data_IF_340095028947
#
_entry.id   IF_340095028947
#
_cell.length_a   1.000
_cell.length_b   1.000
_cell.length_c   1.000
_cell.angle_alpha   90.00
_cell.angle_beta   90.00
_cell.angle_gamma   90.00
#
_symmetry.space_group_name_H-M   'P 1'
#
loop_
_entity.id
_entity.type
_entity.pdbx_description
1 polymer ?
#
# COMPACT_ATOMS: atom_id res chain seq x y z
N UNK A 1 3.27 -5.07 -27.57
CA UNK A 1 3.52 -5.02 -26.02
C UNK A 1 2.70 -6.32 -26.06
N UNK A 2 3.53 -7.35 -25.01
CA UNK A 2 2.89 -8.47 -24.93
C UNK A 2 2.51 -8.20 -23.17
N UNK A 3 1.76 -9.07 -23.05
CA UNK A 3 1.03 -9.42 -21.55
C UNK A 3 2.33 -9.53 -20.16
N UNK A 4 2.62 -8.74 -19.30
CA UNK A 4 3.13 -9.25 -18.37
C UNK A 4 3.23 -10.65 -17.88
N UNK A 5 3.82 -11.33 -18.10
CA UNK A 5 3.72 -12.58 -16.86
C UNK A 5 3.01 -12.35 -15.47
N UNK A 6 2.35 -13.29 -15.55
CA UNK A 6 1.77 -13.05 -13.87
C UNK A 6 3.49 -13.28 -12.89
N UNK A 7 4.21 -14.22 -12.88
CA UNK A 7 5.14 -14.04 -12.44
C UNK A 7 6.65 -12.74 -12.65
N UNK A 8 5.77 -12.03 -13.51
CA UNK A 8 6.90 -10.58 -13.31
C UNK A 8 6.22 -9.92 -12.15
N UNK A 9 5.08 -9.83 -11.91
CA UNK A 9 4.56 -9.06 -10.94
C UNK A 9 4.63 -9.55 -9.35
N UNK A 10 4.60 -10.94 -9.17
CA UNK A 10 5.53 -11.73 -8.11
C UNK A 10 6.46 -11.72 -8.03
N UNK A 11 7.32 -11.57 -9.47
CA UNK A 11 9.02 -11.79 -9.14
C UNK A 11 9.54 -10.69 -8.10
N UNK A 12 8.91 -9.68 -8.11
CA UNK A 12 9.88 -8.02 -7.23
C UNK A 12 8.58 -8.16 -6.02
N UNK A 13 7.43 -9.12 -6.06
CA UNK A 13 7.44 -9.70 -4.43
C UNK A 13 7.90 -10.41 -3.55
N UNK A 14 8.40 -11.38 -4.67
CA UNK A 14 9.13 -12.91 -4.21
C UNK A 14 10.47 -12.16 -3.62
N UNK A 15 11.39 -11.57 -4.45
CA UNK A 15 12.39 -11.23 -4.20
C UNK A 15 12.33 -10.03 -3.17
N UNK A 16 11.26 -9.28 -2.87
CA UNK A 16 11.12 -8.50 -1.61
C UNK A 16 11.09 -9.24 -0.34
N UNK A 17 9.91 -10.43 -0.36
CA UNK A 17 9.81 -11.32 0.64
C UNK A 17 10.87 -12.24 1.13
N UNK A 18 11.81 -12.60 -0.18
CA UNK A 18 12.73 -13.03 0.29
C UNK A 18 14.33 -12.17 0.83
N UNK A 19 14.62 -11.31 0.65
CA UNK A 19 15.26 -9.79 1.27
C UNK A 19 14.80 -9.55 2.49
N UNK A 20 13.66 -9.60 2.97
CA UNK A 20 12.79 -9.37 4.29
C UNK A 20 13.01 -10.95 5.26
N UNK A 21 13.89 -12.08 4.74
CA UNK A 21 13.55 -13.39 5.45
C UNK A 21 12.24 -13.95 5.46
N UNK A 22 10.91 -13.91 4.65
CA UNK A 22 9.72 -14.29 4.33
C UNK A 22 9.89 -15.66 3.16
N UNK A 23 10.14 -16.71 3.20
CA UNK A 23 10.12 -17.34 1.88
C UNK A 23 8.29 -17.51 1.86
N UNK A 24 8.04 -17.50 0.97
CA UNK A 24 6.58 -17.42 0.19
C UNK A 24 6.42 -18.60 -0.24
N UNK A 25 6.93 -19.81 -0.15
CA UNK A 25 6.60 -21.07 -0.14
C UNK A 25 7.18 -22.24 0.61
N UNK A 26 7.84 -21.45 1.90
CA UNK A 26 8.24 -22.42 3.18
C UNK A 26 7.39 -22.05 4.29
N UNK A 27 6.94 -22.71 5.65
CA UNK A 27 6.49 -22.69 6.38
C UNK A 27 7.68 -21.68 7.49
N UNK A 28 8.52 -22.02 6.86
CA UNK A 28 8.86 -21.38 8.44
C UNK A 28 9.53 -19.96 8.04
N UNK A 29 9.54 -19.05 8.79
CA UNK A 29 10.22 -17.32 8.85
C UNK A 29 11.48 -17.98 9.23
N UNK A 30 12.36 -17.34 8.74
CA UNK A 30 14.04 -17.07 8.70
C UNK A 30 14.52 -16.24 9.47
N UNK A 31 15.70 -16.79 10.72
CA UNK A 31 16.21 -15.78 11.68
C UNK A 31 16.10 -14.47 11.14
N UNK A 32 16.53 -14.29 9.77
CA UNK A 32 16.72 -12.62 9.40
C UNK A 32 15.29 -11.41 9.71
N UNK A 33 14.53 -12.20 9.20
CA UNK A 33 13.19 -11.40 9.33
C UNK A 33 12.90 -11.09 11.04
N UNK A 34 13.14 -11.74 11.60
CA UNK A 34 13.19 -11.34 13.28
C UNK A 34 13.99 -10.41 13.73
N UNK A 35 15.39 -10.91 13.18
CA UNK A 35 16.05 -9.68 13.34
C UNK A 35 15.85 -7.85 12.78
N UNK A 36 15.54 -8.08 11.51
CA UNK A 36 15.12 -6.49 11.04
C UNK A 36 13.66 -5.98 11.72
N UNK A 37 13.30 -7.58 12.02
CA UNK A 37 11.68 -6.94 13.32
C UNK A 37 12.20 -5.85 14.71
N UNK A 38 13.30 -6.60 15.03
CA UNK A 38 13.69 -6.20 16.77
C UNK A 38 14.49 -4.87 16.23
N UNK A 39 15.13 -4.73 14.99
CA UNK A 39 16.13 -3.48 14.71
C UNK A 39 15.10 -2.76 14.39
N UNK A 40 14.23 -2.44 13.33
CA UNK A 40 12.74 -1.14 13.46
C UNK A 40 12.43 -1.14 14.77
N UNK A 41 11.62 -2.19 15.59
CA UNK A 41 11.57 -1.51 17.19
C UNK A 41 12.45 -1.03 17.73
N UNK A 42 13.60 -1.37 17.73
CA UNK A 42 14.78 -0.26 18.48
C UNK A 42 14.93 0.91 17.76
N UNK A 43 14.59 1.20 16.99
CA UNK A 43 14.79 2.44 16.04
C UNK A 43 13.53 3.02 16.39
N UNK A 44 12.24 2.78 16.53
CA UNK A 44 10.99 3.42 17.01
C UNK A 44 11.12 3.51 18.39
N UNK A 45 11.52 2.88 19.07
CA UNK A 45 11.61 2.93 20.45
C UNK A 45 12.29 3.92 20.85
N UNK A 46 13.86 4.03 20.07
CA UNK A 46 14.85 5.84 20.05
C UNK A 46 14.16 6.59 19.68
N UNK A 47 13.54 6.75 18.57
CA UNK A 47 12.10 8.05 17.91
C UNK A 47 11.08 8.64 18.44
N UNK A 48 10.73 7.39 19.32
CA UNK A 48 9.73 7.73 20.05
C UNK A 48 9.84 8.74 21.41
N UNK A 49 11.24 7.67 21.91
CA UNK A 49 11.96 8.73 23.38
C UNK A 49 12.36 9.87 23.01
N UNK A 50 12.56 10.03 21.62
CA UNK A 50 13.37 11.68 21.20
C UNK A 50 12.33 12.77 21.17
N UNK A 51 10.70 12.10 20.67
CA UNK A 51 9.81 12.52 20.34
C UNK A 51 9.49 13.12 21.68
N UNK A 52 9.37 12.26 22.89
CA UNK A 52 8.51 12.99 24.13
C UNK A 52 9.20 13.46 25.24
N UNK A 53 10.82 12.89 25.21
CA UNK A 53 11.77 13.76 25.49
C UNK A 53 11.94 14.92 25.17
N UNK A 54 11.21 15.57 23.80
CA UNK A 54 11.57 17.08 23.32
C UNK A 54 10.31 17.91 23.54
N UNK A 55 9.13 17.02 23.81
CA UNK A 55 7.55 17.68 23.88
C UNK A 55 8.00 18.93 24.51
N UNK A 56 7.57 19.97 24.03
CA UNK A 56 7.88 21.39 24.29
C UNK A 56 7.22 22.19 23.47
N UNK A 57 6.50 23.12 23.87
CA UNK A 57 6.08 24.45 22.96
C UNK A 57 7.16 25.17 21.89
N UNK A 58 8.35 25.55 22.32
CA UNK A 58 9.28 25.54 21.78
C UNK A 58 9.93 25.11 20.82
N UNK A 59 9.78 23.42 20.88
CA UNK A 59 10.22 22.65 19.55
C UNK A 59 9.33 21.89 18.94
N UNK A 60 8.15 22.86 18.75
CA UNK A 60 6.90 22.31 18.15
C UNK A 60 7.25 21.53 16.94
N UNK A 61 7.69 22.92 16.05
CA UNK A 61 7.66 22.89 14.39
C UNK A 61 8.78 22.08 13.95
N UNK A 62 9.93 21.73 14.90
CA UNK A 62 10.68 20.81 14.81
C UNK A 62 10.15 18.77 15.48
N UNK A 63 9.56 19.11 15.82
CA UNK A 63 8.48 17.69 16.16
C UNK A 63 7.66 17.11 15.01
N UNK A 64 6.76 18.55 14.77
CA UNK A 64 5.97 18.01 13.78
C UNK A 64 7.14 17.58 11.87
N UNK A 65 7.70 18.27 12.09
CA UNK A 65 9.05 17.44 10.96
C UNK A 65 9.34 16.17 11.39
N UNK A 66 9.82 15.51 12.28
CA UNK A 66 9.64 14.46 12.77
C UNK A 66 8.92 13.35 13.08
N UNK A 67 7.74 13.94 13.20
CA UNK A 67 6.32 13.02 13.01
C UNK A 67 6.23 12.24 11.78
N UNK A 68 6.38 12.85 10.84
CA UNK A 68 6.19 11.53 9.70
C UNK A 68 7.02 10.30 9.70
N UNK A 69 8.07 10.52 10.23
CA UNK A 69 9.43 9.31 10.01
C UNK A 69 8.65 8.33 11.10
N UNK A 70 8.20 8.76 12.41
CA UNK A 70 7.79 7.74 13.27
C UNK A 70 6.14 7.41 12.86
N UNK A 71 5.51 7.83 12.14
CA UNK A 71 4.59 7.60 11.78
C UNK A 71 4.22 6.19 10.38
N UNK A 72 5.82 6.60 9.58
CA UNK A 72 6.27 5.67 8.24
C UNK A 72 6.46 4.61 9.17
N UNK A 73 7.47 4.63 10.20
CA UNK A 73 8.03 3.67 10.76
C UNK A 73 6.55 2.69 11.52
N UNK A 74 5.94 3.25 12.21
CA UNK A 74 4.95 2.88 12.71
C UNK A 74 3.68 1.90 11.72
N UNK A 75 3.41 2.63 10.74
CA UNK A 75 2.90 2.15 9.86
C UNK A 75 3.07 0.51 9.04
N UNK A 76 4.90 0.82 8.68
CA UNK A 76 5.42 -0.26 7.97
C UNK A 76 5.32 -1.74 9.20
N UNK A 77 5.97 -1.31 10.59
CA UNK A 77 5.44 -2.77 11.42
C UNK A 77 4.18 -3.18 11.75
N UNK A 78 3.21 -2.52 11.52
CA UNK A 78 1.87 -2.62 12.18
C UNK A 78 1.24 -3.54 10.71
N UNK A 79 1.82 -3.21 9.51
CA UNK A 79 1.26 -3.95 8.34
C UNK A 79 2.33 -4.77 8.18
N UNK A 80 3.50 -4.92 8.69
CA UNK A 80 4.16 -6.27 8.22
C UNK A 80 3.55 -7.36 8.92
N UNK A 81 3.36 -7.40 10.48
CA UNK A 81 3.31 -7.90 11.34
C UNK A 81 1.95 -9.02 10.65
N UNK A 82 0.97 -7.80 10.64
CA UNK A 82 -0.39 -8.17 10.01
C UNK A 82 -0.35 -9.24 8.95
N UNK A 83 0.55 -9.13 7.89
CA UNK A 83 0.42 -10.03 6.69
C UNK A 83 1.30 -11.49 6.89
N UNK A 84 2.65 -10.88 7.89
CA UNK A 84 3.42 -11.88 8.44
C UNK A 84 1.94 -13.16 8.80
N UNK A 85 1.55 -12.60 10.00
CA UNK A 85 -0.13 -13.42 10.34
C UNK A 85 -0.51 -14.10 9.79
N UNK A 86 -1.11 -13.48 8.64
CA UNK A 86 -2.11 -14.17 7.61
C UNK A 86 -1.43 -14.92 6.05
N UNK A 87 0.10 -15.01 6.59
CA UNK A 87 0.97 -15.65 5.66
C UNK A 87 0.22 -16.71 4.46
N UNK A 88 0.15 -18.04 5.50
CA UNK A 88 -0.65 -19.19 5.15
C UNK A 88 -1.62 -18.38 4.26
N UNK A 89 -3.33 -17.68 4.65
CA UNK A 89 -4.18 -17.56 3.85
C UNK A 89 -3.44 -16.38 2.39
N UNK A 90 -2.71 -15.79 2.63
CA UNK A 90 -1.76 -15.01 1.38
C UNK A 90 -1.22 -15.95 0.24
N UNK A 91 -0.71 -16.80 0.89
CA UNK A 91 -0.14 -18.16 -0.19
C UNK A 91 -1.06 -18.87 -0.63
N UNK A 92 -2.14 -19.58 -0.44
CA UNK A 92 -3.66 -20.29 -0.65
C UNK A 92 -3.88 -19.16 -1.59
N UNK A 93 -4.22 -17.94 -1.14
CA UNK A 93 -4.65 -17.16 -2.17
C UNK A 93 -4.37 -16.85 -3.60
N UNK A 94 -3.03 -16.80 -3.39
CA UNK A 94 -1.82 -16.56 -4.92
C UNK A 94 -1.58 -17.13 -5.68
N UNK A 95 -2.17 -18.83 -5.05
CA UNK A 95 -1.78 -19.77 -5.73
C UNK A 95 -3.05 -19.98 -6.52
N UNK A 96 -4.24 -19.43 -5.38
CA UNK A 96 -5.85 -19.81 -6.03
C UNK A 96 -5.62 -18.61 -7.62
N UNK A 97 -5.15 -17.70 -7.10
CA UNK A 97 -5.29 -16.75 -8.42
C UNK A 97 -4.10 -17.14 -9.62
N UNK A 98 -3.31 -17.38 -9.08
CA UNK A 98 -1.94 -18.18 -10.12
C UNK A 98 -3.02 -19.09 -10.99
N UNK A 99 -3.37 -20.10 -10.54
CA UNK A 99 -4.24 -20.91 -11.15
C UNK A 99 -5.54 -20.30 -12.11
N UNK A 100 -5.90 -19.28 -11.87
CA UNK A 100 -6.66 -18.63 -12.84
C UNK A 100 -6.17 -18.00 -13.79
N UNK A 101 -4.86 -17.33 -13.27
CA UNK A 101 -4.33 -16.21 -13.99
C UNK A 101 -4.07 -17.69 -15.70
N UNK A 102 -3.50 -18.54 -15.42
CA UNK A 102 -3.45 -19.28 -16.28
C UNK A 102 -4.15 -19.77 -17.41
N UNK A 103 -5.48 -19.41 -17.01
CA UNK A 103 -6.70 -19.77 -17.93
C UNK A 103 -6.54 -18.03 -18.73
N UNK A 104 -6.55 -17.29 -18.17
CA UNK A 104 -6.35 -15.79 -19.03
C UNK A 104 -4.80 -15.85 -20.00
N UNK A 105 -4.26 -16.56 -19.61
CA UNK A 105 -2.99 -16.59 -20.65
C UNK A 105 -3.24 -17.54 -22.12
N UNK A 106 -3.46 -18.52 -21.66
CA UNK A 106 -4.27 -19.31 -22.89
C UNK A 106 -5.58 -18.98 -23.75
N UNK A 107 -6.31 -17.94 -23.48
CA UNK A 107 -6.84 -16.91 -24.58
C UNK A 107 -6.49 -16.16 -24.94
N UNK A 108 -6.26 -15.47 -25.94
CA UNK A 108 -5.53 -14.40 -26.56
C UNK A 108 -6.98 -13.25 -26.39
N UNK A 109 -8.54 -13.62 -26.32
CA UNK A 109 -9.22 -13.13 -26.11
C UNK A 109 -9.31 -11.81 -24.63
N UNK A 110 -9.26 -13.22 -23.71
CA UNK A 110 -9.44 -12.54 -22.87
C UNK A 110 -7.80 -11.95 -22.22
N UNK A 111 -6.74 -12.30 -22.81
CA UNK A 111 -5.85 -11.18 -23.22
C UNK A 111 -6.06 -9.70 -22.74
N UNK A 112 -6.65 -9.77 -24.32
CA UNK A 112 -6.87 -8.71 -24.75
C UNK A 112 -7.46 -7.22 -23.59
N UNK A 113 -8.67 -8.12 -23.36
CA UNK A 113 -9.64 -7.67 -22.61
C UNK A 113 -8.71 -7.27 -20.73
N UNK A 114 -7.76 -7.84 -20.18
CA UNK A 114 -7.37 -7.36 -18.99
C UNK A 114 -6.14 -6.70 -19.08
N UNK A 115 -5.50 -6.69 -20.42
CA UNK A 115 -3.99 -6.02 -20.87
C UNK A 115 -3.86 -4.45 -20.53
N UNK A 116 -4.55 -3.83 -20.67
CA UNK A 116 -4.40 -2.59 -20.18
C UNK A 116 -4.39 -2.48 -18.83
N UNK A 117 -5.09 -2.68 -18.15
CA UNK A 117 -5.27 -3.22 -16.15
C UNK A 117 -4.25 -3.47 -15.95
N UNK A 118 -3.55 -4.43 -16.24
CA UNK A 118 -2.07 -5.22 -15.62
C UNK A 118 -0.63 -3.75 -16.41
N UNK A 119 -1.34 -3.50 -17.63
CA UNK A 119 -0.22 -2.48 -18.18
C UNK A 119 -0.03 -1.51 -17.03
N UNK A 120 -1.22 -0.88 -17.01
CA UNK A 120 -1.38 0.71 -15.87
C UNK A 120 -1.11 0.43 -14.36
N UNK A 121 -0.95 -0.93 -14.00
CA UNK A 121 -0.95 -1.26 -12.80
C UNK A 121 0.95 -1.72 -12.60
N UNK A 122 1.08 -2.77 -13.90
CA UNK A 122 2.90 -2.46 -13.81
C UNK A 122 3.19 -0.91 -13.52
N UNK A 123 2.83 0.02 -14.45
CA UNK A 123 3.48 1.54 -14.62
C UNK A 123 3.21 2.02 -13.16
N UNK A 124 2.42 1.86 -12.44
CA UNK A 124 2.23 2.81 -10.97
C UNK A 124 2.68 1.82 -10.02
N UNK A 125 3.19 0.69 -10.32
CA UNK A 125 3.59 0.00 -9.36
C UNK A 125 5.12 0.78 -9.87
N UNK A 126 5.41 0.46 -10.62
CA UNK A 126 7.21 1.04 -11.32
C UNK A 126 6.80 2.40 -10.55
N UNK A 127 6.49 3.54 -11.21
CA UNK A 127 6.89 4.79 -10.37
C UNK A 127 6.35 4.95 -9.09
N UNK A 128 5.79 4.24 -8.21
CA UNK A 128 5.63 3.88 -6.37
C UNK A 128 6.74 3.38 -6.30
N UNK A 129 7.74 2.68 -6.60
CA UNK A 129 9.09 2.09 -6.28
C UNK A 129 9.76 3.34 -6.48
N UNK A 130 9.68 3.50 -7.56
CA UNK A 130 11.10 4.89 -8.02
C UNK A 130 10.81 5.85 -7.24
N UNK A 131 9.72 6.63 -6.47
CA UNK A 131 9.25 7.24 -5.59
C UNK A 131 10.01 6.97 -4.40
N UNK A 132 9.72 6.02 -3.39
CA UNK A 132 10.31 5.50 -2.70
C UNK A 132 11.64 5.27 -2.33
N UNK A 133 12.20 4.65 -3.23
CA UNK A 133 13.52 4.69 -3.68
C UNK A 133 14.17 6.13 -3.32
N UNK A 134 13.48 6.66 -4.21
CA UNK A 134 14.26 8.40 -4.30
C UNK A 134 14.01 8.92 -2.86
N UNK A 135 13.02 8.85 -2.64
CA UNK A 135 12.91 9.54 -1.52
C UNK A 135 13.58 8.79 -0.04
N UNK A 136 13.82 7.64 0.10
CA UNK A 136 14.59 7.03 1.12
C UNK A 136 16.33 7.50 0.85
N UNK A 137 16.88 7.88 -0.46
CA UNK A 137 17.91 7.89 -1.07
C UNK A 137 18.03 9.36 -0.43
N UNK A 138 17.51 10.39 -0.45
CA UNK A 138 17.45 11.88 0.08
C UNK A 138 17.24 12.06 1.65
N UNK A 139 16.27 11.22 2.37
CA UNK A 139 16.61 11.43 4.21
C UNK A 139 17.87 10.05 4.12
N UNK A 140 18.31 9.20 4.07
CA UNK A 140 19.68 8.91 4.44
C UNK A 140 20.90 9.63 3.93
N UNK A 141 20.95 10.21 2.40
CA UNK A 141 22.08 10.58 2.17
C UNK A 141 22.18 12.78 2.51
N UNK A 142 21.18 13.21 2.91
CA UNK A 142 21.09 14.64 3.17
C UNK A 142 21.56 14.71 4.53
N UNK A 143 21.95 13.85 5.20
CA UNK A 143 22.66 14.15 6.56
C UNK A 143 24.06 14.75 6.17
N UNK A 144 24.86 13.68 5.76
CA UNK A 144 26.05 13.79 5.21
C UNK A 144 26.49 15.04 3.95
N UNK A 145 25.39 15.32 3.39
CA UNK A 145 25.30 16.28 2.58
C UNK A 145 25.26 17.75 3.27
N UNK A 146 24.36 18.25 4.35
CA UNK A 146 24.35 18.71 5.38
C UNK A 146 25.62 18.87 6.04
N UNK A 147 26.49 17.74 6.94
CA UNK A 147 27.51 17.43 7.13
C UNK A 147 28.86 18.41 6.22
N UNK A 148 28.97 18.00 5.28
CA UNK A 148 29.97 18.43 4.26
C UNK A 148 29.49 19.88 4.01
N UNK A 149 28.35 20.39 4.40
CA UNK A 149 28.45 21.50 3.97
C UNK A 149 28.82 22.64 4.63
N UNK A 150 28.06 22.31 6.36
CA UNK A 150 28.95 22.95 7.21
C UNK A 150 30.57 22.98 7.49
N UNK A 151 31.10 21.62 6.99
CA UNK A 151 32.61 21.50 7.09
C UNK A 151 33.49 22.67 6.19
N UNK A 152 32.17 22.97 5.03
CA UNK A 152 33.02 23.75 3.93
C UNK A 152 33.12 25.05 4.35
N UNK A 153 31.68 25.47 4.70
CA UNK A 153 31.37 26.89 5.46
C UNK A 153 31.48 27.33 6.62
N UNK A 154 31.49 26.44 7.15
CA UNK A 154 31.64 26.90 8.98
C UNK A 154 33.17 26.19 9.52
N UNK A 155 33.90 24.99 8.95
CA UNK A 155 35.09 24.64 9.11
C UNK A 155 34.93 24.03 10.52
N UNK A 156 33.47 23.44 10.89
CA UNK A 156 32.92 22.74 11.98
C UNK A 156 32.49 21.27 11.60
N UNK A 157 32.77 19.90 12.04
CA UNK A 157 32.24 18.76 11.88
C UNK A 157 31.38 18.90 13.05
N UNK A 158 30.24 19.48 12.50
CA UNK A 158 28.97 18.62 13.10
C UNK A 158 28.14 17.01 13.05
N UNK A 159 27.91 16.23 13.89
CA UNK A 159 27.63 14.61 14.01
C UNK A 159 26.31 15.21 13.34
N UNK A 160 25.51 14.69 12.24
CA UNK A 160 24.23 14.87 12.34
C UNK A 160 23.68 13.74 11.35
N UNK A 161 22.80 12.93 12.89
CA UNK A 161 21.74 11.68 12.04
C UNK A 161 20.41 11.88 11.08
N UNK A 162 20.60 10.82 10.02
CA UNK A 162 19.36 11.13 9.44
C UNK A 162 18.08 11.21 9.73
N UNK A 163 17.71 10.42 11.08
CA UNK A 163 16.95 10.22 11.83
C UNK A 163 17.36 10.85 13.61
N UNK A 164 16.03 11.53 13.59
CA UNK A 164 16.09 11.74 15.34
C UNK A 164 15.77 10.99 16.31
N UNK A 165 16.93 10.41 17.09
CA UNK A 165 17.06 9.21 17.94
C UNK A 165 17.66 9.72 19.25
N UNK A 166 17.07 8.97 20.30
CA UNK A 166 17.43 9.15 21.77
C UNK A 166 18.24 7.95 21.77
N UNK A 167 19.50 8.28 22.24
CA UNK A 167 20.46 6.85 22.58
C UNK A 167 20.83 7.14 23.73
N UNK A 168 21.71 5.92 24.56
CA UNK A 168 21.42 5.86 25.94
C UNK A 168 23.21 6.17 26.09
N UNK A 169 23.67 6.15 25.33
CA UNK A 169 25.55 7.17 24.92
C UNK A 169 25.41 7.93 23.97
N UNK A 170 26.42 9.19 24.09
CA UNK A 170 26.68 10.08 22.82
C UNK A 170 27.06 9.73 21.94
N UNK A 171 26.78 10.88 20.79
CA UNK A 171 27.22 10.30 19.41
C UNK A 171 28.14 11.19 19.06
N UNK A 172 28.87 12.05 19.78
CA UNK A 172 30.33 13.28 19.87
C UNK A 172 31.42 12.29 19.41
N UNK A 173 31.85 10.89 19.52
CA UNK A 173 33.18 10.62 18.74
C UNK A 173 32.43 9.73 17.38
N UNK A 174 33.16 9.88 16.16
CA UNK A 174 33.54 9.67 14.91
C UNK A 174 32.81 8.29 15.08
N UNK A 175 33.79 7.01 15.57
CA UNK A 175 33.00 5.86 15.62
C UNK A 175 31.74 5.64 16.21
N UNK A 176 31.19 5.89 16.82
CA UNK A 176 29.77 6.18 17.33
C UNK A 176 28.64 6.68 16.39
N UNK A 177 29.25 7.79 16.21
CA UNK A 177 27.97 8.13 14.91
C UNK A 177 28.45 7.30 13.82
N UNK A 178 29.58 6.37 13.28
CA UNK A 178 29.31 5.58 12.10
C UNK A 178 28.45 4.87 12.34
N UNK A 179 28.90 3.61 13.17
CA UNK A 179 27.71 2.86 13.80
C UNK A 179 26.59 2.98 14.26
N UNK A 180 26.12 4.29 14.54
CA UNK A 180 24.29 4.84 14.70
C UNK A 180 24.17 4.94 13.05
N UNK A 181 24.83 5.69 12.48
CA UNK A 181 24.85 6.12 10.77
C UNK A 181 24.44 4.67 10.31
N UNK A 182 25.40 3.56 10.28
CA UNK A 182 25.10 2.42 9.46
C UNK A 182 23.74 2.25 9.67
N UNK A 183 23.62 1.65 11.28
CA UNK A 183 22.71 1.23 11.69
C UNK A 183 21.08 1.95 11.49
N UNK A 184 20.99 3.45 11.34
CA UNK A 184 19.90 3.85 10.92
C UNK A 184 19.71 3.94 9.52
N UNK A 185 20.46 3.76 8.61
CA UNK A 185 20.80 3.80 7.15
C UNK A 185 19.97 2.59 6.69
N UNK A 186 21.02 1.55 7.71
CA UNK A 186 19.80 -0.25 7.26
C UNK A 186 18.45 -0.08 7.52
N UNK A 187 17.85 0.20 8.95
CA UNK A 187 16.78 0.37 9.12
C UNK A 187 15.80 1.32 8.41
N UNK A 188 16.44 2.61 7.91
CA UNK A 188 15.37 2.89 6.92
C UNK A 188 15.25 2.39 5.58
N UNK A 189 16.20 1.55 5.17
CA UNK A 189 15.82 0.45 3.87
C UNK A 189 14.86 -0.30 4.08
N UNK A 190 14.97 -1.21 5.04
CA UNK A 190 14.08 -2.13 5.76
C UNK A 190 12.92 -1.68 6.12
N UNK A 191 12.59 -0.69 6.72
CA UNK A 191 11.65 0.59 6.69
C UNK A 191 10.26 0.41 5.35
N UNK A 192 10.87 1.27 4.74
CA UNK A 192 10.94 1.05 3.05
C UNK A 192 10.45 -0.11 2.27
N UNK A 193 11.55 -1.42 2.27
CA UNK A 193 11.27 -2.65 2.00
C UNK A 193 9.90 -3.18 2.43
N UNK A 194 9.68 -3.33 3.92
CA UNK A 194 8.23 -3.69 4.69
C UNK A 194 6.76 -2.93 4.38
N UNK A 195 7.16 -1.55 4.43
CA UNK A 195 6.03 -0.75 3.66
C UNK A 195 5.90 -1.08 2.04
N UNK A 196 7.07 -0.83 1.28
CA UNK A 196 6.38 -1.49 -0.03
C UNK A 196 5.97 -2.58 -0.35
N UNK A 197 6.32 -3.45 0.05
CA UNK A 197 6.00 -5.02 -0.11
C UNK A 197 4.31 -5.45 0.47
N UNK A 198 4.01 -4.92 1.17
CA UNK A 198 2.60 -5.07 1.79
C UNK A 198 1.76 -4.48 0.50
N UNK A 199 2.27 -3.21 0.41
CA UNK A 199 1.30 -2.01 -0.48
C UNK A 199 1.38 -2.49 -2.41
N UNK A 200 2.44 -3.23 -2.93
CA UNK A 200 2.53 -3.84 -3.48
C UNK A 200 1.80 -5.19 -3.93
N UNK A 201 1.55 -6.07 -2.61
CA UNK A 201 0.78 -7.09 -2.57
C UNK A 201 -0.57 -6.99 -2.94
N UNK A 202 -1.23 -5.51 -1.98
CA UNK A 202 -2.03 -5.24 -2.12
C UNK A 202 -2.90 -4.96 -3.65
N UNK A 203 -2.04 -4.26 -4.47
CA UNK A 203 -2.36 -3.28 -5.37
C UNK A 203 -2.61 -4.86 -6.39
N UNK A 204 -1.57 -5.53 -6.28
CA UNK A 204 -1.32 -7.63 -7.11
C UNK A 204 -2.68 -7.93 -7.15
N UNK A 205 -2.65 -8.19 -6.07
CA UNK A 205 -3.90 -9.13 -5.61
C UNK A 205 -4.98 -8.62 -5.84
N UNK A 206 -5.57 -7.04 -5.81
CA UNK A 206 -7.03 -6.55 -5.89
C UNK A 206 -7.20 -6.54 -7.36
N UNK A 207 -6.28 -6.19 -8.06
CA UNK A 207 -6.08 -5.85 -9.25
C UNK A 207 -6.44 -6.98 -10.31
N UNK A 208 -5.82 -8.31 -9.74
CA UNK A 208 -6.08 -9.33 -10.44
C UNK A 208 -7.66 -9.91 -10.34
N UNK A 209 -7.99 -9.61 -8.81
CA UNK A 209 -9.45 -10.09 -8.57
C UNK A 209 -10.39 -8.81 -9.46
N UNK A 210 -10.41 -7.94 -9.93
CA UNK A 210 -10.99 -7.12 -10.87
C UNK A 210 -10.69 -7.31 -11.73
N UNK A 211 -9.76 -8.14 -12.35
CA UNK A 211 -9.50 -8.19 -14.33
C UNK A 211 -10.63 -9.53 -13.55
N UNK A 212 -10.49 -10.81 -12.73
CA UNK A 212 -11.43 -11.49 -13.36
C UNK A 212 -12.66 -11.71 -13.30
N UNK A 213 -13.30 -10.14 -12.57
CA UNK A 213 -14.52 -9.54 -12.20
C UNK A 213 -14.77 -9.25 -14.00
N UNK A 214 -14.30 -8.67 -14.54
CA UNK A 214 -14.48 -7.67 -15.74
C UNK A 214 -14.60 -8.73 -17.19
N UNK A 215 -13.69 -10.35 -16.59
CA UNK A 215 -13.70 -11.30 -17.67
C UNK A 215 -15.13 -11.85 -17.49
N UNK A 216 -15.89 -12.42 -15.90
CA UNK A 216 -16.84 -12.62 -16.20
C UNK A 216 -17.93 -11.75 -16.67
N UNK A 217 -17.90 -10.20 -16.40
CA UNK A 217 -18.84 -9.32 -17.22
C UNK A 217 -18.80 -9.36 -18.54
N UNK A 218 -17.72 -9.69 -19.52
CA UNK A 218 -17.38 -9.66 -20.71
C UNK A 218 -17.99 -10.98 -21.23
N UNK A 219 -17.82 -12.05 -20.30
CA UNK A 219 -18.45 -13.67 -20.86
C UNK A 219 -19.72 -13.52 -20.73
N UNK A 220 -20.33 -12.71 -19.78
CA UNK A 220 -21.85 -12.83 -19.33
C UNK A 220 -22.68 -11.85 -20.91
N UNK A 221 -22.31 -10.74 -21.16
CA UNK A 221 -22.41 -9.96 -22.01
C UNK A 221 -22.49 -10.28 -23.18
N UNK A 222 -21.81 -11.18 -23.88
CA UNK A 222 -21.42 -11.61 -25.11
C UNK A 222 -21.19 -13.45 -25.46
N UNK A 223 -22.41 -13.68 -24.87
CA UNK A 223 -23.40 -15.24 -24.74
C UNK A 223 -23.75 -15.65 -25.64
N UNK A 224 -23.82 -15.65 -27.03
CA UNK A 224 -24.81 -15.58 -27.97
C UNK A 224 -25.84 -16.56 -27.73
N UNK A 225 -25.71 -17.63 -27.32
CA UNK A 225 -26.26 -19.04 -27.14
C UNK A 225 -26.09 -19.38 -25.45
N UNK A 226 -26.55 -18.89 -25.07
CA UNK A 226 -26.25 -19.39 -23.17
C UNK A 226 -27.15 -20.90 -23.19
N UNK A 227 -26.43 -22.07 -23.19
CA UNK A 227 -25.90 -23.17 -23.06
C UNK A 227 -26.51 -22.93 -20.88
N UNK A 228 -27.41 -23.77 -20.79
CA UNK A 228 -27.37 -24.24 -19.35
C UNK A 228 -26.02 -24.55 -18.49
N UNK A 229 -25.00 -25.08 -19.34
CA UNK A 229 -24.05 -25.72 -19.05
C UNK A 229 -22.86 -24.45 -18.73
N UNK A 230 -22.59 -23.42 -19.84
CA UNK A 230 -22.16 -22.11 -19.85
C UNK A 230 -22.58 -21.51 -18.44
N UNK A 231 -23.45 -21.28 -18.18
CA UNK A 231 -24.11 -20.39 -17.46
C UNK A 231 -23.85 -21.01 -15.98
N UNK A 232 -23.93 -22.37 -15.44
CA UNK A 232 -23.49 -22.68 -14.65
C UNK A 232 -22.16 -23.22 -14.39
N UNK A 233 -21.07 -22.62 -15.32
CA UNK A 233 -19.98 -22.64 -15.22
C UNK A 233 -19.03 -21.19 -14.92
N UNK A 234 -20.52 -20.14 -15.40
CA UNK A 234 -19.98 -18.79 -15.13
C UNK A 234 -20.61 -18.66 -13.96
N UNK A 235 -21.22 -18.75 -13.15
CA UNK A 235 -22.19 -18.97 -11.74
C UNK A 235 -21.11 -19.90 -10.22
N UNK A 236 -20.91 -20.87 -11.29
CA UNK A 236 -19.39 -21.26 -10.55
C UNK A 236 -18.22 -20.48 -10.09
N UNK A 237 -17.80 -20.01 -11.36
CA UNK A 237 -16.36 -19.07 -11.42
C UNK A 237 -16.70 -17.25 -10.45
N UNK A 238 -18.26 -16.94 -10.82
CA UNK A 238 -18.40 -15.92 -9.83
C UNK A 238 -18.22 -16.20 -8.66
N UNK A 239 -19.35 -17.06 -8.21
CA UNK A 239 -19.16 -17.40 -6.93
C UNK A 239 -17.35 -18.64 -6.26
N UNK A 240 -16.56 -18.84 -7.04
CA UNK A 240 -15.29 -18.47 -6.40
C UNK A 240 -14.63 -17.48 -6.26
N UNK A 241 -14.58 -16.27 -7.14
CA UNK A 241 -13.75 -15.10 -7.02
C UNK A 241 -14.73 -14.03 -5.84
N UNK A 242 -15.88 -14.33 -5.77
CA UNK A 242 -16.63 -13.77 -4.43
C UNK A 242 -15.98 -14.49 -3.08
N UNK A 243 -15.69 -15.48 -3.47
CA UNK A 243 -14.84 -16.03 -2.19
C UNK A 243 -13.30 -15.71 -1.67
N UNK A 244 -13.33 -15.65 -3.23
CA UNK A 244 -11.47 -14.32 -3.02
C UNK A 244 -11.49 -13.52 -2.82
N UNK A 245 -12.38 -12.62 -2.92
CA UNK A 245 -12.81 -11.18 -2.23
C UNK A 245 -12.80 -10.60 -1.03
N UNK A 246 -14.02 -11.88 -0.22
CA UNK A 246 -14.00 -12.24 0.83
C UNK A 246 -12.76 -12.66 1.79
N UNK A 247 -11.87 -13.24 1.43
CA UNK A 247 -10.55 -13.46 1.90
C UNK A 247 -9.32 -12.75 1.96
N UNK A 248 -9.60 -11.65 0.17
CA UNK A 248 -9.27 -10.58 0.62
C UNK A 248 -9.08 -9.80 1.33
N UNK A 249 -10.68 -8.95 1.10
CA UNK A 249 -11.15 -8.80 2.53
C UNK A 249 -10.21 -8.92 3.86
N UNK A 250 -10.42 -10.01 4.46
CA UNK A 250 -10.01 -10.40 5.50
C UNK A 250 -8.30 -10.09 5.59
N UNK A 251 -7.67 -10.29 4.59
CA UNK A 251 -6.26 -10.10 4.56
C UNK A 251 -5.57 -8.51 5.08
N UNK A 252 -6.33 -7.56 4.33
CA UNK A 252 -6.46 -6.53 4.38
C UNK A 252 -7.12 -4.99 5.27
N UNK A 253 -8.46 -5.61 5.98
CA UNK A 253 -8.82 -4.98 6.54
C UNK A 253 -8.05 -4.36 8.12
N UNK A 254 -7.00 -4.47 8.25
CA UNK A 254 -6.31 -4.15 8.95
C UNK A 254 -5.37 -3.22 8.78
N UNK A 255 -4.54 -3.74 8.05
CA UNK A 255 -2.93 -2.89 7.40
C UNK A 255 -3.92 -1.51 6.47
N UNK A 256 -5.18 -1.63 5.68
CA UNK A 256 -5.76 -1.04 5.42
C UNK A 256 -6.16 0.58 6.08
N UNK A 257 -7.02 0.20 7.76
CA UNK A 257 -7.00 0.73 8.81
C UNK A 257 -6.25 1.73 9.61
N UNK A 258 -4.87 1.04 9.38
CA UNK A 258 -3.36 1.60 9.83
C UNK A 258 -3.17 2.51 8.98
N UNK A 259 -3.62 2.05 7.58
CA UNK A 259 -2.97 3.41 5.95
C UNK A 259 -3.94 4.44 6.46
N UNK A 260 -5.27 4.29 6.49
CA UNK A 260 -6.26 5.26 6.74
C UNK A 260 -5.77 6.42 7.81
N UNK A 261 -5.58 5.64 9.07
CA UNK A 261 -5.10 6.35 10.34
C UNK A 261 -3.99 7.25 10.17
N UNK A 262 -2.45 6.37 10.31
CA UNK A 262 -1.22 6.85 9.89
C UNK A 262 -1.23 7.99 8.54
N UNK A 263 -1.68 7.68 7.63
CA UNK A 263 -1.58 8.46 6.44
C UNK A 263 -2.47 9.78 6.25
N UNK A 264 -3.57 9.92 7.04
CA UNK A 264 -3.99 11.10 7.74
C UNK A 264 -3.06 11.89 8.69
N UNK A 265 -2.67 11.22 9.80
CA UNK A 265 -1.91 12.13 10.47
C UNK A 265 -0.52 12.71 9.53
N UNK A 266 -0.01 11.86 8.89
CA UNK A 266 1.54 11.97 7.57
C UNK A 266 0.86 12.89 7.34
N UNK A 267 -0.17 13.18 6.24
CA UNK A 267 -0.97 14.37 5.55
C UNK A 267 -0.97 16.08 6.17
N UNK A 268 -1.31 15.70 7.43
CA UNK A 268 -1.50 16.73 8.55
C UNK A 268 -0.18 17.34 8.55
N UNK A 269 0.57 16.38 9.18
CA UNK A 269 2.13 17.06 9.84
C UNK A 269 2.91 17.44 8.42
N UNK A 270 3.12 16.85 7.34
CA UNK A 270 3.74 17.41 5.92
C UNK A 270 2.95 18.45 5.72
N UNK A 271 1.42 18.59 5.55
CA UNK A 271 0.98 19.75 5.19
C UNK A 271 1.38 21.00 6.15
N UNK A 272 1.40 20.95 7.55
CA UNK A 272 1.60 21.38 8.33
C UNK A 272 3.12 22.04 7.61
N UNK A 273 4.27 21.21 8.10
CA UNK A 273 5.75 21.85 7.48
C UNK A 273 5.70 22.25 6.42
N UNK A 274 5.18 22.18 5.18
CA UNK A 274 5.26 23.11 4.32
C UNK A 274 4.87 24.23 4.13
N UNK A 275 4.12 24.54 5.19
CA UNK A 275 3.92 26.42 5.22
C UNK A 275 4.19 26.71 6.18
N UNK A 276 4.81 26.05 7.46
CA UNK A 276 5.25 26.76 8.75
C UNK A 276 6.83 26.61 8.35
N UNK A 277 7.14 25.30 7.49
CA UNK A 277 9.09 24.88 8.10
C UNK A 277 9.89 25.38 7.25
N UNK A 278 11.31 25.05 7.71
CA UNK A 278 12.48 25.90 6.46
C UNK A 278 12.17 25.30 5.22
N UNK A 279 12.29 26.23 4.25
CA UNK A 279 12.84 26.38 2.84
C UNK A 279 13.93 25.18 2.80
N UNK A 280 15.10 24.96 3.61
CA UNK A 280 16.06 24.00 3.30
C UNK A 280 15.52 22.57 3.39
N UNK A 281 14.72 22.31 3.90
CA UNK A 281 13.62 21.06 4.21
C UNK A 281 12.32 20.34 3.25
N UNK A 282 12.54 21.95 2.30
CA UNK A 282 10.88 21.43 1.80
C UNK A 282 11.14 20.28 0.48
N UNK A 283 12.28 20.03 -0.17
CA UNK A 283 12.34 18.98 -1.14
C UNK A 283 12.05 17.95 -0.22
N UNK A 284 12.36 17.55 0.78
CA UNK A 284 12.46 16.37 1.62
C UNK A 284 10.67 16.12 1.70
N UNK A 285 9.94 17.22 2.19
CA UNK A 285 8.82 17.04 2.70
C UNK A 285 7.53 17.17 1.49
N UNK A 286 8.20 17.56 0.11
CA UNK A 286 7.32 17.73 -0.89
C UNK A 286 7.29 16.41 -1.15
N UNK A 287 8.16 15.75 -1.65
CA UNK A 287 8.48 14.18 -1.74
C UNK A 287 8.02 13.16 -0.77
N UNK A 288 7.76 13.28 0.35
CA UNK A 288 6.96 12.60 1.36
C UNK A 288 5.75 12.72 1.29
N UNK A 289 5.33 13.87 1.27
CA UNK A 289 3.63 14.09 1.18
C UNK A 289 3.11 13.44 -0.51
N UNK A 290 3.76 13.48 -1.07
CA UNK A 290 3.85 12.63 -2.48
C UNK A 290 3.44 11.47 -2.07
N UNK A 291 4.47 10.62 -1.89
CA UNK A 291 4.75 9.67 -1.83
C UNK A 291 3.66 9.35 -0.67
N UNK A 292 3.03 9.46 0.08
CA UNK A 292 1.85 9.61 0.67
C UNK A 292 0.30 9.29 0.08
N UNK A 293 0.83 10.43 -0.49
CA UNK A 293 -0.58 10.85 -1.57
C UNK A 293 -0.97 9.68 -2.41
N UNK A 294 0.08 9.65 -3.33
CA UNK A 294 0.50 8.24 -3.85
C UNK A 294 -0.23 7.15 -3.56
N UNK A 295 0.33 6.72 -2.34
CA UNK A 295 0.08 5.31 -1.76
C UNK A 295 -1.47 5.31 -1.62
N UNK A 296 -2.36 6.30 -0.93
CA UNK A 296 -3.07 6.41 -0.43
C UNK A 296 -4.29 6.23 -1.53
N UNK A 297 -3.64 6.95 -2.53
CA UNK A 297 -4.74 7.17 -3.96
C UNK A 297 -4.55 5.79 -4.15
N UNK A 298 -3.71 4.94 -4.51
CA UNK A 298 -3.43 3.78 -5.43
C UNK A 298 -4.18 2.97 -4.21
N UNK A 299 -4.17 3.11 -2.97
CA UNK A 299 -5.08 2.13 -2.12
C UNK A 299 -6.97 2.23 -2.44
N UNK A 300 -7.01 3.35 -2.65
CA UNK A 300 -8.39 3.87 -2.74
C UNK A 300 -8.78 3.35 -4.60
N UNK A 301 -7.74 4.03 -4.80
CA UNK A 301 -8.32 3.55 -6.39
C UNK A 301 -8.31 2.01 -6.82
N UNK A 302 -7.66 0.59 -6.07
CA UNK A 302 -7.73 -0.56 -6.43
C UNK A 302 -9.13 -0.61 -5.78
N UNK A 303 -9.08 -0.06 -4.41
CA UNK A 303 -10.29 -0.14 -3.98
C UNK A 303 -11.48 0.19 -4.79
N UNK A 304 -12.13 1.02 -5.34
CA UNK A 304 -12.97 1.52 -6.39
C UNK A 304 -12.77 0.38 -7.22
N UNK A 305 -11.99 0.32 -8.04
CA UNK A 305 -11.95 -1.06 -8.80
C UNK A 305 -12.91 -2.10 -8.51
N UNK A 306 -12.03 -2.56 -7.43
CA UNK A 306 -13.17 -3.69 -7.43
C UNK A 306 -14.53 -3.59 -6.72
N UNK A 307 -15.11 -2.63 -6.35
CA UNK A 307 -16.12 -2.46 -6.08
C UNK A 307 -17.21 -2.18 -7.69
N UNK A 308 -16.49 -1.44 -8.50
CA UNK A 308 -17.24 -1.35 -10.15
C UNK A 308 -16.92 -2.39 -10.50
N UNK A 309 -16.04 -3.08 -10.68
CA UNK A 309 -15.53 -4.50 -11.70
C UNK A 309 -16.40 -5.40 -11.16
N UNK A 310 -17.06 -5.40 -10.17
CA UNK A 310 -18.46 -6.50 -9.27
C UNK A 310 -19.62 -6.32 -9.59
N UNK A 311 -19.61 -4.73 -9.69
CA UNK A 311 -20.97 -4.14 -10.36
C UNK A 311 -21.42 -4.35 -11.73
N UNK A 312 -20.24 -4.57 -12.52
CA UNK A 312 -20.79 -4.62 -14.11
C UNK A 312 -21.18 -6.08 -14.37
N UNK A 313 -20.46 -6.94 -13.38
CA UNK A 313 -21.00 -8.19 -13.60
C UNK A 313 -22.88 -8.70 -13.36
N UNK A 314 -22.92 -7.19 -12.58
CA UNK A 314 -24.53 -7.61 -12.95
C UNK A 314 -25.13 -6.95 -13.99
N UNK A 315 -24.38 -5.70 -14.45
CA UNK A 315 -24.79 -4.64 -15.68
C UNK A 315 -24.53 -5.36 -16.84
N UNK A 316 -24.13 -6.73 -17.14
CA UNK A 316 -23.57 -7.26 -18.13
C UNK A 316 -24.78 -8.73 -17.84
N UNK A 317 -25.08 -8.97 -16.59
CA UNK A 317 -26.42 -9.57 -16.88
C UNK A 317 -27.81 -9.29 -16.78
N UNK A 318 -27.47 -8.38 -16.53
CA UNK A 318 -28.87 -7.16 -17.37
C UNK A 318 -28.92 -7.32 -18.59
N UNK A 319 -27.78 -7.04 -19.49
CA UNK A 319 -27.38 -6.57 -21.05
C UNK A 319 -27.56 -7.43 -21.63
N UNK A 320 -27.67 -9.42 -21.03
CA UNK A 320 -27.13 -10.13 -21.88
C UNK A 320 -28.56 -10.43 -22.69
N UNK A 321 -28.74 -11.42 -23.71
CA UNK A 321 -29.86 -11.68 -24.03
C UNK A 321 -31.01 -12.52 -23.45
N UNK A 322 -31.38 -12.50 -22.24
CA UNK A 322 -31.89 -13.57 -21.29
C UNK A 322 -33.39 -13.19 -21.23
N UNK A 323 -34.19 -12.72 -22.41
CA UNK A 323 -35.37 -12.58 -22.69
C UNK A 323 -35.88 -13.52 -24.11
N UNK A 324 -34.79 -13.74 -24.60
CA UNK A 324 -34.32 -14.84 -25.84
C UNK A 324 -34.15 -16.49 -25.32
N UNK A 325 -34.06 -16.97 -23.64
CA UNK A 325 -33.15 -17.89 -22.91
C UNK A 325 -34.45 -18.68 -22.12
N UNK A 326 -34.06 -19.82 -22.00
CA UNK A 326 -35.52 -21.04 -21.59
C UNK A 326 -35.67 -20.08 -20.30
N UNK A 327 -36.52 -20.91 -19.71
CA UNK A 327 -36.83 -20.53 -18.18
C UNK A 327 -35.97 -20.36 -17.11
N UNK A 328 -35.17 -22.19 -17.20
CA UNK A 328 -34.28 -22.15 -16.45
C UNK A 328 -33.00 -21.47 -16.41
N UNK A 329 -32.47 -20.86 -17.66
CA UNK A 329 -31.38 -20.02 -17.95
C UNK A 329 -31.42 -18.62 -16.84
N UNK A 330 -32.72 -18.36 -17.31
CA UNK A 330 -33.47 -16.82 -17.00
C UNK A 330 -33.66 -17.02 -15.10
N UNK A 331 -33.72 -17.93 -14.82
CA UNK A 331 -34.07 -17.72 -12.91
C UNK A 331 -32.38 -17.64 -12.41
N UNK A 332 -31.24 -18.50 -12.75
CA UNK A 332 -30.02 -18.12 -12.47
C UNK A 332 -29.46 -17.01 -12.81
N UNK A 333 -30.00 -16.19 -14.32
CA UNK A 333 -29.32 -14.75 -14.87
C UNK A 333 -30.35 -13.97 -13.31
N UNK A 334 -31.43 -14.26 -13.07
CA UNK A 334 -32.42 -13.17 -11.93
C UNK A 334 -31.49 -13.28 -10.36
N UNK A 335 -31.17 -14.49 -10.33
CA UNK A 335 -30.11 -14.42 -8.97
C UNK A 335 -29.08 -13.87 -8.99
N UNK A 336 -28.05 -14.06 -10.08
CA UNK A 336 -27.09 -13.60 -10.38
C UNK A 336 -27.21 -11.84 -10.03
N UNK A 337 -27.98 -11.67 -10.52
CA UNK A 337 -28.46 -9.81 -10.72
C UNK A 337 -28.88 -9.63 -9.68
N UNK A 338 -29.27 -10.15 -8.56
CA UNK A 338 -30.14 -9.85 -7.33
C UNK A 338 -28.93 -9.75 -6.16
N UNK A 339 -27.88 -11.16 -6.75
CA UNK A 339 -26.74 -11.02 -5.76
C UNK A 339 -25.70 -9.77 -6.34
N UNK A 340 -25.34 -9.65 -7.35
CA UNK A 340 -24.78 -8.13 -7.66
C UNK A 340 -25.40 -6.95 -7.26
N UNK A 341 -26.35 -6.96 -6.74
CA UNK A 341 -27.12 -5.84 -5.80
C UNK A 341 -25.92 -5.25 -4.51
N UNK A 342 -25.15 -6.16 -4.05
CA UNK A 342 -24.23 -6.09 -3.16
C UNK A 342 -22.62 -6.54 -3.79
N UNK A 343 -22.14 -5.12 -3.83
CA UNK A 343 -21.03 -5.06 -4.68
C UNK A 343 -19.57 -5.53 -3.78
N UNK A 344 -18.66 -6.15 -4.15
CA UNK A 344 -17.61 -6.31 -3.32
C UNK A 344 -16.68 -5.37 -3.12
N UNK A 345 -16.51 -4.78 -1.62
CA UNK A 345 -15.64 -3.68 -0.78
C UNK A 345 -14.47 -4.16 0.12
N UNK A 346 -13.79 -2.98 0.10
CA UNK A 346 -12.68 -3.36 0.64
C UNK A 346 -12.58 -2.65 2.04
N UNK A 347 -12.39 -2.70 3.26
CA UNK A 347 -12.90 -1.89 4.18
C UNK A 347 -11.78 -1.91 5.05
N UNK A 348 -11.48 -0.63 5.65
CA UNK A 348 -10.69 0.09 6.94
C UNK A 348 -11.06 -0.30 8.19
N UNK A 349 -10.97 -1.75 8.77
CA UNK A 349 -11.27 -2.47 9.85
C UNK A 349 -13.16 -1.72 9.94
N UNK A 350 -13.95 -2.38 8.81
CA UNK A 350 -15.06 -1.86 8.58
C UNK A 350 -15.11 -0.28 9.27
N UNK A 351 -14.49 0.77 9.66
CA UNK A 351 -15.01 1.88 9.86
C UNK A 351 -15.17 2.98 8.09
N UNK A 352 -14.34 2.58 7.51
CA UNK A 352 -14.62 3.11 5.94
C UNK A 352 -14.62 2.22 5.07
N UNK A 353 -15.43 2.51 3.96
CA UNK A 353 -15.01 1.61 2.39
C UNK A 353 -14.05 2.27 2.10
N UNK A 354 -13.09 1.15 1.20
CA UNK A 354 -11.56 1.91 0.50
C UNK A 354 -12.21 2.63 -0.62
N UNK A 355 -12.44 3.55 -1.41
CA UNK A 355 -13.00 4.24 -2.44
C UNK A 355 -12.46 5.27 -2.40
N UNK A 356 -12.47 5.92 -3.81
CA UNK A 356 -12.70 7.46 -3.85
C UNK A 356 -12.96 8.36 -2.68
N UNK A 357 -14.22 7.54 -2.36
CA UNK A 357 -15.18 9.04 -1.35
C UNK A 357 -14.12 9.31 0.32
N UNK A 358 -13.77 7.75 0.53
CA UNK A 358 -12.46 8.10 1.47
C UNK A 358 -11.43 8.66 1.34
N UNK A 359 -10.57 8.33 0.53
CA UNK A 359 -9.42 9.19 -0.19
C UNK A 359 -9.76 11.04 0.61
N UNK A 360 -11.17 11.14 -0.56
CA UNK A 360 -11.37 12.98 -0.40
C UNK A 360 -11.70 13.53 1.28
N UNK A 361 -12.27 12.01 1.99
CA UNK A 361 -12.40 12.23 3.09
C UNK A 361 -11.17 12.59 4.10
N UNK A 362 -10.17 11.74 3.50
CA UNK A 362 -8.95 11.74 4.25
C UNK A 362 -8.04 13.06 4.26
N UNK A 363 -8.28 13.62 3.02
CA UNK A 363 -7.31 15.31 2.25
C UNK A 363 -8.34 15.91 2.91
N UNK A 364 -10.23 16.01 2.87
CA UNK A 364 -10.63 17.06 4.04
C UNK A 364 -10.39 17.04 5.22
N UNK A 365 -10.30 16.24 5.92
CA UNK A 365 -9.97 15.59 7.09
C UNK A 365 -8.58 16.11 8.16
N UNK A 366 -7.74 15.65 7.09
CA UNK A 366 -6.11 16.16 7.21
C UNK A 366 -5.79 17.61 6.71
N UNK A 367 -6.67 18.11 6.15
CA UNK A 367 -7.11 19.88 5.70
C UNK A 367 -7.71 20.43 7.32
N UNK A 368 -8.48 19.90 7.30
CA UNK A 368 -9.00 20.27 8.29
C UNK A 368 -8.37 20.53 9.90
N UNK A 369 -7.77 19.31 10.04
CA UNK A 369 -6.46 19.11 11.34
C UNK A 369 -5.67 20.32 10.65
N UNK A 370 -4.88 20.55 9.86
CA UNK A 370 -3.56 21.29 9.02
C UNK A 370 -4.45 22.45 9.54
N UNK A 371 -5.45 23.09 9.25
CA UNK A 371 -5.67 24.66 9.52
C UNK A 371 -6.14 24.73 11.33
N UNK A 372 -6.19 24.10 11.91
CA UNK A 372 -6.42 24.03 13.63
C UNK A 372 -5.03 24.06 14.20
N UNK A 373 -4.18 23.06 13.47
CA UNK A 373 -2.27 23.60 13.86
C UNK A 373 -2.27 24.43 13.56
N UNK A 374 -2.56 25.35 12.21
CA UNK A 374 -2.20 26.64 11.61
C UNK A 374 -2.50 28.15 12.28
N UNK A 375 -3.77 27.83 12.85
CA UNK A 375 -4.51 28.72 14.07
C UNK A 375 -3.89 28.64 15.22
N UNK A 376 -3.86 27.48 16.07
CA UNK A 376 -2.86 27.62 17.28
C UNK A 376 -1.50 28.16 17.23
N UNK A 377 -0.79 27.63 15.96
CA UNK A 377 0.77 28.36 16.09
C UNK A 377 0.84 29.71 15.54
N UNK A 378 -0.44 29.84 14.95
CA UNK A 378 -0.21 31.45 14.63
C UNK A 378 -0.70 32.27 15.57
N UNK A 379 -1.69 31.88 16.54
CA UNK A 379 -1.99 32.84 17.93
C UNK A 379 -0.97 33.00 18.96
N UNK A 380 0.26 32.43 18.80
CA UNK A 380 1.84 32.17 19.20
C UNK A 380 2.50 33.40 19.15
#
# INVERSE_FOLDING_TARGET
>A
MEIPEFKHFFKQIVVNYFLLGISFDESKISIRFYLFLISIILMLTGEISFFVSKISSENFLKLTELAPCICIGLLSFLKIVCIVWKREKINKFVISLSDLYSEITADIKKQNIVKSELGFLSLLIKYYFILNVFLIFVYNFSSIIIMLYYYITKNEITFILPYAVLLPFSTDSMLAWIVVYIFSITNGFNCVLFFTSVDILYYVLTCHLCCHFSLISNELQYLDTMTMSSLRNIVKKHQYILKLSLILEDIFTVPNFFNVLMGSLQICALGFNLTMGDWTQMLGVVLFLNSVLIQIYMTCLFGENLICESEKVGEAAYACLWYNMDVRPMKHILLLLLRSKKPQILTAYKFSVISYQCFTKIISTSWSYFTILRTIYADK
#
